data_IF_817409247134
#
_entry.id   IF_817409247134
#
_cell.length_a   1.000
_cell.length_b   1.000
_cell.length_c   1.000
_cell.angle_alpha   90.00
_cell.angle_beta   90.00
_cell.angle_gamma   90.00
#
_symmetry.space_group_name_H-M   'P 1'
#
loop_
_entity.id
_entity.type
_entity.pdbx_description
1 polymer ?
#
# COMPACT_ATOMS: atom_id res chain seq x y z
N UNK A 1 11.20 5.07 -15.26
CA UNK A 1 10.94 4.21 -16.17
C UNK A 1 9.64 4.65 -15.58
N UNK A 2 9.61 4.35 -14.15
CA UNK A 2 8.09 4.85 -13.03
C UNK A 2 7.18 5.76 -13.13
N UNK A 3 7.40 6.82 -13.24
CA UNK A 3 6.48 8.16 -13.72
C UNK A 3 6.25 7.76 -15.23
N UNK A 4 5.97 6.71 -16.11
CA UNK A 4 5.26 6.61 -17.68
C UNK A 4 3.84 6.80 -16.98
N UNK A 5 2.93 7.78 -17.99
CA UNK A 5 1.91 7.69 -17.75
C UNK A 5 0.92 5.85 -17.83
N UNK A 6 1.03 5.22 -18.79
CA UNK A 6 1.33 3.94 -18.92
C UNK A 6 1.32 3.32 -17.31
N UNK A 7 2.22 3.09 -16.76
CA UNK A 7 2.34 2.50 -15.62
C UNK A 7 1.56 2.72 -14.28
N UNK A 8 1.71 4.10 -14.68
CA UNK A 8 0.55 4.71 -13.42
C UNK A 8 -0.70 4.54 -13.55
N UNK A 9 -1.30 4.39 -14.89
CA UNK A 9 -2.28 3.93 -14.64
C UNK A 9 -3.03 2.59 -14.63
N UNK A 10 -1.89 1.55 -14.86
CA UNK A 10 -1.53 0.50 -14.83
C UNK A 10 -1.90 0.05 -13.33
N UNK A 11 -1.30 0.52 -12.33
CA UNK A 11 -0.64 0.73 -10.89
C UNK A 11 -2.51 1.31 -10.17
N UNK A 12 -2.80 2.11 -10.54
CA UNK A 12 -4.16 3.06 -10.15
C UNK A 12 -5.20 1.97 -10.13
N UNK A 13 -5.32 1.46 -11.49
CA UNK A 13 -6.37 0.51 -12.08
C UNK A 13 -6.33 -1.00 -11.13
N UNK A 14 -5.28 -0.86 -10.88
CA UNK A 14 -5.04 -2.19 -9.73
C UNK A 14 -5.35 -2.32 -8.80
N UNK A 15 -5.12 -0.91 -7.79
CA UNK A 15 -5.13 -0.84 -6.37
C UNK A 15 -6.53 0.01 -6.17
N UNK A 16 -7.25 0.87 -6.99
CA UNK A 16 -7.95 0.75 -6.81
C UNK A 16 -9.32 1.61 -7.84
N UNK A 17 -9.31 0.69 -8.54
CA UNK A 17 -10.21 0.71 -10.13
C UNK A 17 -10.07 2.24 -10.36
N UNK A 18 -9.32 2.96 -10.53
CA UNK A 18 -9.06 4.60 -10.99
C UNK A 18 -8.51 3.99 -12.46
N UNK A 19 -8.56 4.60 -13.45
CA UNK A 19 -7.50 4.84 -14.61
C UNK A 19 -7.19 5.89 -14.81
N UNK A 20 -6.92 7.34 -14.48
CA UNK A 20 -6.44 8.44 -14.37
C UNK A 20 -6.55 9.47 -13.92
N UNK A 21 -7.04 9.75 -12.54
CA UNK A 21 -7.05 10.78 -11.85
C UNK A 21 -6.60 10.83 -10.68
N UNK A 22 -4.79 10.46 -11.08
CA UNK A 22 -3.61 10.69 -10.22
C UNK A 22 -2.79 11.80 -10.94
N UNK A 23 -1.80 12.70 -10.49
CA UNK A 23 -0.92 13.33 -10.89
C UNK A 23 0.50 12.60 -10.20
N UNK A 24 1.39 13.06 -11.16
CA UNK A 24 2.89 12.71 -10.47
C UNK A 24 3.53 14.02 -9.62
N UNK A 25 4.20 13.73 -8.53
CA UNK A 25 3.82 15.22 -7.65
C UNK A 25 5.31 14.92 -6.51
N UNK A 26 5.97 15.95 -6.44
CA UNK A 26 7.58 16.20 -5.34
C UNK A 26 7.14 14.84 -4.63
N UNK A 27 8.22 13.69 -4.36
CA UNK A 27 8.97 13.17 -3.60
C UNK A 27 9.82 13.10 -3.01
N UNK A 28 9.95 14.55 -2.39
CA UNK A 28 10.82 15.27 -1.25
C UNK A 28 9.51 15.42 -0.15
N UNK A 29 9.71 15.21 1.02
CA UNK A 29 9.22 15.07 2.15
C UNK A 29 9.73 16.29 2.68
N UNK A 30 8.97 16.83 3.97
CA UNK A 30 9.52 18.29 4.64
C UNK A 30 10.36 17.77 5.88
N UNK A 31 11.34 16.54 6.24
CA UNK A 31 12.16 16.02 7.20
C UNK A 31 13.23 16.17 6.22
N UNK A 32 13.62 16.27 4.80
CA UNK A 32 14.68 15.67 3.97
C UNK A 32 14.60 14.33 3.53
N UNK A 33 13.74 13.27 3.77
CA UNK A 33 13.54 12.36 3.65
C UNK A 33 13.04 12.26 1.96
N UNK A 34 13.06 11.30 0.90
CA UNK A 34 12.18 11.11 -0.35
C UNK A 34 11.85 9.72 -0.59
N UNK A 35 10.61 9.73 -1.27
CA UNK A 35 10.09 8.58 -1.93
C UNK A 35 10.43 8.31 -3.34
N UNK A 36 10.32 7.23 -3.45
CA UNK A 36 10.54 6.60 -5.07
C UNK A 36 9.44 7.35 -5.80
N UNK A 37 8.33 7.46 -5.69
CA UNK A 37 7.12 8.13 -6.36
C UNK A 37 6.16 8.19 -5.57
N UNK A 38 5.31 9.29 -5.66
CA UNK A 38 4.13 9.83 -5.11
C UNK A 38 3.15 10.21 -5.98
N UNK A 39 2.13 9.76 -5.63
CA UNK A 39 0.70 9.76 -6.54
C UNK A 39 -0.25 11.02 -5.91
N UNK A 40 -0.53 12.21 -6.16
CA UNK A 40 -1.42 12.85 -5.50
C UNK A 40 -2.55 12.93 -6.77
N UNK A 41 -4.05 12.58 -5.59
CA UNK A 41 -5.07 12.62 -6.69
C UNK A 41 -5.54 14.13 -7.47
N UNK A 42 -5.68 14.43 -8.52
CA UNK A 42 -5.94 15.68 -9.38
C UNK A 42 -7.14 16.26 -9.03
N UNK A 43 -7.95 15.40 -8.06
CA UNK A 43 -8.98 16.66 -7.46
C UNK A 43 -8.86 15.96 -6.02
N UNK A 44 -9.06 16.25 -4.47
CA UNK A 44 -9.05 16.58 -3.37
C UNK A 44 -10.39 15.65 -3.14
N UNK A 45 -11.30 16.16 -3.96
CA UNK A 45 -13.11 16.27 -3.53
C UNK A 45 -13.76 14.87 -4.39
N UNK A 46 -12.96 13.84 -4.83
CA UNK A 46 -13.16 12.60 -5.45
C UNK A 46 -13.41 11.36 -4.13
N UNK A 47 -12.89 11.79 -3.21
CA UNK A 47 -12.45 10.97 -1.99
C UNK A 47 -11.29 9.85 -2.06
N UNK A 48 -10.32 9.72 -3.43
CA UNK A 48 -9.09 8.95 -3.33
C UNK A 48 -8.15 9.27 -2.69
N UNK A 49 -7.40 8.81 -2.25
CA UNK A 49 -6.51 8.70 -1.76
C UNK A 49 -5.11 8.78 -1.97
N UNK A 50 -3.96 9.59 -1.58
CA UNK A 50 -2.56 9.62 -1.99
C UNK A 50 -1.61 8.43 -1.73
N UNK A 51 -1.26 8.00 -2.90
CA UNK A 51 -0.44 6.85 -3.29
C UNK A 51 1.34 7.47 -3.11
N UNK A 52 1.55 6.53 -2.28
CA UNK A 52 3.22 6.30 -2.01
C UNK A 52 3.90 5.12 -2.63
N UNK A 53 4.81 4.71 -3.52
CA UNK A 53 5.00 3.90 -4.29
C UNK A 53 6.45 3.97 -3.81
N UNK A 54 6.88 2.60 -3.20
CA UNK A 54 8.35 2.46 -2.97
C UNK A 54 8.91 0.84 -3.87
N UNK A 55 10.32 0.94 -4.33
CA UNK A 55 10.88 0.25 -4.94
C UNK A 55 12.27 -0.55 -4.28
N UNK A 56 12.07 -1.60 -3.25
CA UNK A 56 13.02 -1.72 -2.69
C UNK A 56 13.75 -3.46 -3.07
N UNK A 57 14.72 -3.69 -3.42
CA UNK A 57 15.41 -5.11 -3.18
C UNK A 57 14.88 -6.25 -2.20
N UNK A 58 15.22 -5.22 -0.90
CA UNK A 58 14.39 -6.28 0.59
C UNK A 58 13.74 -5.48 1.18
N UNK A 59 12.74 -5.72 2.29
CA UNK A 59 11.71 -5.61 2.47
C UNK A 59 12.05 -5.95 4.27
N UNK A 60 12.70 -5.22 4.75
CA UNK A 60 12.54 -5.53 6.73
C UNK A 60 12.36 -4.21 7.43
N UNK A 61 12.36 -4.86 8.74
CA UNK A 61 11.53 -4.10 10.25
C UNK A 61 12.20 -2.41 9.91
N UNK A 62 13.46 -2.43 9.54
CA UNK A 62 14.24 -0.98 9.03
C UNK A 62 13.06 0.11 8.17
N UNK A 63 13.16 -0.80 7.14
CA UNK A 63 12.25 -0.60 6.09
C UNK A 63 11.07 0.08 6.24
N UNK A 64 10.54 -0.90 6.72
CA UNK A 64 9.37 -0.70 7.02
C UNK A 64 8.81 0.27 8.17
N UNK A 65 9.77 0.42 8.85
CA UNK A 65 10.18 2.11 9.89
C UNK A 65 10.50 3.17 8.76
N UNK A 66 10.64 3.18 7.80
CA UNK A 66 10.69 4.61 7.23
C UNK A 66 9.45 4.69 6.26
N UNK A 67 9.15 3.41 5.87
CA UNK A 67 7.63 3.80 4.99
C UNK A 67 6.90 4.47 5.98
N UNK A 68 6.66 3.95 7.15
CA UNK A 68 5.92 4.40 8.64
C UNK A 68 6.08 5.96 8.52
N UNK A 69 7.36 6.81 8.54
CA UNK A 69 7.86 8.02 8.36
C UNK A 69 7.10 8.55 7.04
N UNK A 70 6.85 8.16 6.11
CA UNK A 70 6.99 8.76 5.00
C UNK A 70 5.14 9.04 4.87
N UNK A 71 4.55 7.66 5.08
CA UNK A 71 2.82 7.69 5.43
C UNK A 71 2.54 8.66 6.38
N UNK A 72 2.89 8.88 7.62
CA UNK A 72 2.86 10.15 8.37
C UNK A 72 3.56 11.38 7.52
N UNK A 73 4.20 11.46 6.70
CA UNK A 73 4.98 12.60 6.06
C UNK A 73 2.99 12.79 5.33
N UNK A 74 3.06 12.27 4.19
CA UNK A 74 1.94 12.05 3.32
C UNK A 74 0.50 12.73 3.87
N UNK A 75 0.29 12.16 5.18
CA UNK A 75 -0.77 12.72 6.04
C UNK A 75 -0.71 13.53 6.55
N UNK A 76 0.42 14.36 6.75
CA UNK A 76 0.53 15.77 7.24
C UNK A 76 0.66 16.67 5.96
N UNK A 77 0.88 16.51 5.05
CA UNK A 77 0.74 16.97 3.69
C UNK A 77 -0.79 16.90 2.89
N UNK A 78 -1.08 15.72 2.97
CA UNK A 78 -2.97 15.84 2.45
C UNK A 78 -4.10 15.72 3.07
N UNK A 79 -4.08 15.59 4.87
CA UNK A 79 -4.99 15.37 5.52
C UNK A 79 -5.48 14.25 5.72
N UNK A 80 -5.26 13.53 4.53
CA UNK A 80 -5.88 11.57 4.00
C UNK A 80 -4.74 10.74 4.53
N UNK A 81 -5.23 9.57 5.53
CA UNK A 81 -4.45 8.33 4.94
C UNK A 81 -4.10 7.71 3.83
N UNK A 82 -2.81 7.51 3.39
CA UNK A 82 -2.29 7.27 1.93
C UNK A 82 -2.04 5.79 2.16
N UNK A 83 -2.66 5.36 0.89
CA UNK A 83 -2.17 4.02 0.00
C UNK A 83 -0.25 4.20 -0.10
N UNK A 84 -0.03 3.06 0.88
CA UNK A 84 1.86 2.99 0.41
C UNK A 84 2.02 1.34 -0.45
N UNK A 85 2.25 1.39 -1.31
CA UNK A 85 2.29 0.44 -2.31
C UNK A 85 3.91 -0.42 -2.43
N UNK A 86 4.43 -1.21 -1.84
CA UNK A 86 5.75 -1.65 -1.77
C UNK A 86 6.01 -2.64 -2.83
N UNK A 87 7.09 -2.39 -3.91
CA UNK A 87 7.02 -3.42 -5.18
C UNK A 87 8.78 -3.82 -4.62
N UNK A 88 8.50 -5.10 -3.82
CA UNK A 88 9.59 -6.18 -2.91
C UNK A 88 10.09 -6.73 -4.87
N UNK A 89 11.26 -6.18 -4.90
CA UNK A 89 12.19 -7.00 -6.08
C UNK A 89 12.91 -8.21 -5.52
N UNK A 90 13.32 -8.96 -4.66
CA UNK A 90 13.92 -9.72 -3.78
C UNK A 90 13.26 -10.67 -2.83
N UNK A 91 13.42 -10.02 -1.78
CA UNK A 91 13.08 -10.81 -0.37
C UNK A 91 12.66 -9.70 0.70
N UNK A 92 11.33 -10.54 1.35
CA UNK A 92 10.57 -9.94 2.32
C UNK A 92 11.39 -10.71 3.40
N UNK A 93 12.03 -10.00 4.58
CA UNK A 93 12.53 -10.94 5.68
C UNK A 93 11.54 -11.74 6.42
N UNK A 94 11.09 -12.47 7.10
CA UNK A 94 10.32 -13.39 7.93
C UNK A 94 9.85 -13.01 9.00
N UNK A 95 10.69 -11.68 9.33
CA UNK A 95 9.67 -11.05 10.78
C UNK A 95 8.65 -10.09 9.53
N UNK A 96 8.33 -9.62 8.98
CA UNK A 96 7.27 -8.91 7.97
C UNK A 96 6.90 -9.70 7.53
N UNK A 97 7.13 -10.96 7.09
CA UNK A 97 6.34 -11.59 6.36
C UNK A 97 5.13 -12.30 6.91
N UNK A 98 5.64 -12.71 8.37
CA UNK A 98 4.57 -13.34 9.32
C UNK A 98 3.95 -12.62 9.87
N UNK A 99 3.54 -11.26 9.54
CA UNK A 99 2.51 -9.68 10.07
C UNK A 99 1.99 -9.92 8.97
N UNK A 100 2.36 -10.46 7.48
CA UNK A 100 1.45 -9.72 6.59
C UNK A 100 0.55 -10.67 5.94
N UNK A 101 -0.89 -10.94 5.63
CA UNK A 101 -1.48 -11.06 5.22
C UNK A 101 -1.87 -11.00 3.37
N UNK A 102 -2.79 -12.00 2.99
CA UNK A 102 -2.97 -12.24 1.53
C UNK A 102 -4.11 -10.56 1.26
N UNK A 103 -3.36 -9.94 0.25
CA UNK A 103 -4.55 -9.02 0.00
C UNK A 103 -5.73 -9.53 -1.26
N UNK A 104 -6.72 -8.78 -1.50
CA UNK A 104 -7.29 -9.20 -2.94
C UNK A 104 -6.96 -8.55 -3.82
N UNK A 105 -5.63 -7.96 -3.68
CA UNK A 105 -4.88 -7.63 -5.55
C UNK A 105 -3.87 -9.01 -5.22
N UNK A 106 -4.32 -9.79 -6.28
CA UNK A 106 -3.31 -10.87 -6.54
C UNK A 106 -1.89 -10.44 -6.87
N UNK A 107 -1.19 -11.24 -5.85
CA UNK A 107 0.38 -10.99 -5.85
C UNK A 107 0.46 -10.09 -4.97
N UNK A 108 -0.03 -9.79 -4.20
CA UNK A 108 0.13 -8.61 -3.16
C UNK A 108 -0.59 -9.16 -1.76
N UNK A 109 0.91 -8.84 -0.95
CA UNK A 109 -0.09 -9.04 0.84
C UNK A 109 -0.55 -7.81 0.91
N UNK A 110 -1.39 -7.85 2.19
CA UNK A 110 -1.15 -6.51 2.93
C UNK A 110 -0.71 -6.71 4.17
N UNK A 111 0.05 -5.20 4.72
CA UNK A 111 0.86 -5.52 5.95
C UNK A 111 0.01 -4.62 6.48
N UNK A 112 -0.97 -5.45 8.10
CA UNK A 112 -1.70 -4.93 8.75
C UNK A 112 -1.77 -3.83 9.71
N UNK A 113 -1.57 -2.52 8.83
CA UNK A 113 -1.25 -1.60 9.89
C UNK A 113 -2.96 -0.55 10.03
N UNK A 114 -3.55 -0.81 10.80
CA UNK A 114 -5.25 -0.07 11.08
C UNK A 114 -5.83 0.88 10.28
N UNK A 115 -4.51 1.97 9.89
CA UNK A 115 -4.64 3.32 9.56
C UNK A 115 -4.04 3.42 8.17
N UNK A 116 -3.33 2.17 7.53
CA UNK A 116 -2.60 3.08 6.57
C UNK A 116 -2.48 1.47 5.66
N UNK A 117 -3.63 1.82 4.23
CA UNK A 117 -3.09 0.61 3.21
C UNK A 117 -1.91 0.39 2.57
N UNK A 118 -1.66 -0.45 3.28
CA UNK A 118 0.19 -0.94 3.05
C UNK A 118 0.10 -2.33 1.93
N UNK A 119 0.65 -2.50 0.85
CA UNK A 119 0.55 -3.48 0.19
C UNK A 119 2.31 -3.99 -0.77
N UNK A 120 2.41 -5.41 -0.01
CA UNK A 120 3.55 -5.45 -0.80
C UNK A 120 3.51 -6.23 -1.68
N UNK A 121 4.10 -6.16 -3.01
CA UNK A 121 4.26 -7.15 -4.08
C UNK A 121 5.35 -7.70 -4.01
N UNK A 122 5.58 -8.70 -4.26
CA UNK A 122 6.99 -9.69 -4.69
C UNK A 122 7.05 -9.62 -6.20
N UNK A 123 8.65 -9.63 -6.61
CA UNK A 123 8.65 -9.78 -8.01
C UNK A 123 8.38 -11.19 -8.81
N UNK A 124 8.39 -12.44 -8.42
CA UNK A 124 7.56 -13.24 -8.66
C UNK A 124 5.82 -13.29 -8.97
N UNK A 125 5.45 -12.62 -8.04
CA UNK A 125 4.10 -12.46 -7.82
C UNK A 125 3.31 -11.18 -8.64
N UNK A 126 4.38 -10.42 -8.95
CA UNK A 126 4.17 -9.06 -9.72
C UNK A 126 3.94 -9.35 -11.77
N UNK A 127 4.83 -10.23 -11.90
CA UNK A 127 4.56 -11.17 -13.19
C UNK A 127 3.69 -11.81 -13.20
N UNK A 128 3.29 -12.77 -12.24
CA UNK A 128 1.83 -13.38 -12.02
C UNK A 128 0.40 -12.09 -12.22
N UNK A 129 0.70 -10.86 -11.55
CA UNK A 129 -0.29 -9.61 -11.40
C UNK A 129 -0.34 -9.45 -12.37
N UNK A 130 0.73 -8.99 -13.87
CA UNK A 130 1.41 -8.78 -15.09
C UNK A 130 0.43 -9.81 -15.62
N UNK A 131 0.47 -10.47 -15.72
CA UNK A 131 0.08 -11.74 -16.51
C UNK A 131 -1.27 -11.84 -16.81
N UNK A 132 -1.77 -12.08 -15.05
CA UNK A 132 -3.36 -11.90 -15.02
C UNK A 132 -3.97 -10.62 -15.44
N UNK A 133 -3.18 -9.08 -15.48
CA UNK A 133 -3.84 -8.21 -15.85
C UNK A 133 -3.71 -8.22 -17.75
N UNK A 134 -2.79 -8.64 -18.20
CA UNK A 134 -2.83 -8.97 -19.65
C UNK A 134 -3.95 -10.20 -20.02
N UNK A 135 -4.33 -11.17 -19.08
CA UNK A 135 -5.03 -12.34 -19.58
C UNK A 135 -6.53 -11.49 -19.16
N UNK A 136 -7.07 -10.55 -18.98
CA UNK A 136 -8.21 -9.91 -18.17
C UNK A 136 -8.63 -8.85 -19.71
N UNK A 137 -7.28 -8.41 -19.79
CA UNK A 137 -7.13 -7.21 -20.94
C UNK A 137 -7.64 -8.16 -21.97
N UNK A 138 -7.28 -9.15 -22.53
CA UNK A 138 -7.32 -10.10 -23.91
C UNK A 138 -9.34 -10.69 -23.67
N UNK A 139 -9.71 -11.02 -22.33
CA UNK A 139 -10.88 -10.96 -22.24
C UNK A 139 -11.96 -10.08 -22.66
N UNK A 140 -11.45 -9.00 -22.39
CA UNK A 140 -12.22 -7.27 -22.84
C UNK A 140 -12.29 -7.09 -24.38
N UNK A 141 -11.22 -7.56 -24.52
CA UNK A 141 -10.82 -7.24 -26.68
C UNK A 141 -11.81 -8.34 -27.09
N UNK A 142 -11.81 -9.74 -26.68
CA UNK A 142 -12.51 -10.61 -27.64
C UNK A 142 -13.90 -10.55 -27.05
N UNK A 143 -14.82 -9.88 -25.97
CA UNK A 143 -15.51 -9.35 -25.90
C UNK A 143 -16.03 -7.98 -26.83
N UNK A 144 -15.21 -7.17 -26.97
CA UNK A 144 -15.46 -5.97 -27.98
C UNK A 144 -15.05 -7.03 -29.56
N UNK A 145 -14.53 -7.87 -29.66
CA UNK A 145 -14.72 -8.50 -31.02
C UNK A 145 -15.88 -8.92 -31.15
N UNK A 146 -16.39 -9.63 -30.62
CA UNK A 146 -17.74 -10.42 -30.50
C UNK A 146 -18.61 -9.67 -30.85
N UNK A 147 -18.60 -8.68 -30.40
CA UNK A 147 -19.73 -7.79 -30.21
C UNK A 147 -19.66 -6.20 -31.65
N UNK A 148 -18.36 -6.24 -32.00
CA UNK A 148 -18.05 -5.59 -33.02
C UNK A 148 -19.00 -6.35 -34.40
N UNK A 149 -18.74 -7.71 -34.63
CA UNK A 149 -19.12 -8.47 -34.99
C UNK A 149 -20.48 -9.03 -35.47
N UNK A 150 -21.32 -8.84 -34.27
CA UNK A 150 -22.87 -8.64 -34.12
C UNK A 150 -23.48 -7.23 -35.09
N UNK A 151 -22.36 -6.62 -34.97
CA UNK A 151 -22.97 -5.18 -35.35
C UNK A 151 -22.68 -4.92 -37.18
N UNK A 152 -23.77 -6.02 -38.06
CA UNK A 152 -23.18 -6.14 -39.64
C UNK A 152 -23.05 -4.91 -40.68
N UNK A 153 -22.75 -3.59 -40.12
CA UNK A 153 -22.46 -2.38 -40.91
C UNK A 153 -21.26 -1.30 -40.13
N UNK A 154 -20.03 -1.58 -40.67
CA UNK A 154 -19.36 0.20 -40.42
C UNK A 154 -18.47 0.06 -39.29
N UNK A 155 -17.71 -1.30 -38.72
CA UNK A 155 -16.74 -1.14 -38.22
C UNK A 155 -15.22 -1.87 -38.51
N UNK A 156 -15.22 -1.72 -39.49
CA UNK A 156 -14.03 -2.53 -40.14
C UNK A 156 -12.86 -2.13 -38.75
N UNK A 157 -12.49 -0.76 -39.13
CA UNK A 157 -11.52 0.13 -38.58
C UNK A 157 -11.38 0.06 -36.98
N UNK A 158 -12.32 -0.52 -36.00
CA UNK A 158 -12.67 -0.77 -34.82
C UNK A 158 -11.84 -2.11 -34.67
N UNK A 159 -12.54 -2.88 -35.96
CA UNK A 159 -12.29 -4.54 -35.60
C UNK A 159 -10.35 -4.51 -35.92
N UNK A 160 -9.91 -3.71 -36.56
CA UNK A 160 -8.63 -3.38 -36.87
C UNK A 160 -7.40 -3.32 -35.96
N UNK A 161 -8.37 -1.94 -35.30
CA UNK A 161 -8.03 -1.71 -33.91
C UNK A 161 -7.56 -2.25 -32.67
N UNK A 162 -8.77 -3.04 -32.36
CA UNK A 162 -8.86 -4.12 -31.41
C UNK A 162 -7.43 -5.43 -31.61
N UNK A 163 -7.83 -5.81 -33.04
CA UNK A 163 -6.41 -6.90 -33.53
C UNK A 163 -4.84 -5.85 -33.36
N UNK A 164 -4.81 -4.89 -33.80
CA UNK A 164 -3.82 -4.60 -33.29
C UNK A 164 -3.20 -4.00 -31.96
N UNK A 165 -3.95 -3.81 -30.92
CA UNK A 165 -3.82 -4.62 -29.50
C UNK A 165 -3.61 -5.16 -28.91
N UNK A 166 -4.43 -6.34 -29.75
CA UNK A 166 -3.98 -7.93 -29.41
C UNK A 166 -2.71 -8.37 -29.31
N UNK A 167 -2.56 -7.87 -30.71
CA UNK A 167 -0.75 -8.16 -31.02
C UNK A 167 -0.08 -7.40 -30.25
N UNK A 168 -0.07 -6.36 -30.17
CA UNK A 168 0.66 -5.53 -28.81
C UNK A 168 1.05 -6.10 -27.63
N UNK A 169 -0.34 -6.56 -27.27
CA UNK A 169 -0.46 -7.22 -25.67
C UNK A 169 0.38 -8.27 -25.87
N UNK A 170 -0.01 -9.19 -26.72
CA UNK A 170 0.69 -10.74 -26.95
C UNK A 170 2.01 -10.78 -27.14
N UNK A 171 2.69 -9.38 -27.95
CA UNK A 171 3.70 -9.18 -27.44
C UNK A 171 4.94 -9.18 -26.01
N UNK A 172 3.61 -7.86 -25.29
CA UNK A 172 4.50 -7.70 -24.25
C UNK A 172 4.17 -9.11 -23.19
N UNK A 173 3.62 -10.05 -23.69
CA UNK A 173 3.01 -11.29 -23.36
C UNK A 173 4.70 -11.91 -22.80
N UNK A 174 4.86 -12.33 -24.38
CA UNK A 174 6.34 -12.80 -24.98
C UNK A 174 7.08 -12.73 -24.30
N UNK A 175 7.42 -11.23 -23.81
CA UNK A 175 8.52 -10.54 -23.16
C UNK A 175 8.51 -11.19 -22.03
N UNK A 176 7.14 -10.86 -21.47
CA UNK A 176 7.30 -11.52 -19.70
C UNK A 176 7.72 -12.59 -19.34
N UNK A 177 7.01 -13.66 -20.41
CA UNK A 177 7.47 -14.83 -19.99
C UNK A 177 8.77 -15.31 -20.05
N UNK A 178 9.90 -14.65 -21.37
CA UNK A 178 11.20 -14.40 -21.55
C UNK A 178 11.85 -14.15 -20.24
N UNK A 179 11.37 -13.17 -19.54
CA UNK A 179 11.94 -12.89 -18.22
C UNK A 179 11.84 -13.72 -17.15
N UNK A 180 10.62 -14.21 -17.03
CA UNK A 180 10.27 -15.38 -16.02
C UNK A 180 11.41 -16.56 -16.58
N UNK A 181 12.06 -17.18 -17.61
CA UNK A 181 12.92 -17.97 -17.69
C UNK A 181 14.48 -17.69 -17.27
N UNK A 182 14.90 -16.34 -17.12
CA UNK A 182 15.78 -15.95 -17.07
C UNK A 182 15.91 -15.69 -15.48
N UNK A 183 14.90 -15.51 -14.95
CA UNK A 183 15.41 -15.15 -13.36
C UNK A 183 15.79 -16.54 -12.45
N UNK A 184 15.43 -17.46 -13.22
CA UNK A 184 15.92 -19.15 -12.69
C UNK A 184 17.67 -18.89 -12.21
N UNK A 185 18.18 -18.10 -13.59
CA UNK A 185 19.42 -18.59 -13.55
C UNK A 185 20.51 -17.94 -13.02
N UNK A 186 19.92 -16.97 -12.08
CA UNK A 186 21.06 -15.57 -11.35
C UNK A 186 21.34 -16.02 -10.19
N UNK A 187 22.56 -16.85 -9.86
CA UNK A 187 23.24 -16.81 -8.62
C UNK A 187 23.93 -15.74 -8.85
N UNK A 188 23.72 -14.85 -7.46
CA UNK A 188 24.72 -13.83 -7.30
C UNK A 188 25.41 -13.91 -6.14
N UNK A 189 26.66 -13.66 -5.80
CA UNK A 189 27.53 -13.57 -4.67
C UNK A 189 27.26 -12.59 -3.96
N UNK A 190 27.31 -12.33 -2.75
CA UNK A 190 27.38 -11.65 -1.49
C UNK A 190 29.02 -11.27 -1.24
N UNK A 191 29.01 -9.46 -1.36
CA UNK A 191 30.24 -8.97 -0.96
C UNK A 191 29.74 -8.50 0.09
N UNK A 192 30.62 -8.04 1.43
CA UNK A 192 30.00 -7.14 2.29
C UNK A 192 30.67 -5.87 2.35
N UNK A 193 30.08 -4.65 2.81
CA UNK A 193 30.70 -3.41 2.62
C UNK A 193 30.19 -2.57 4.15
N UNK A 194 31.43 -2.69 4.94
CA UNK A 194 31.43 -2.21 6.54
C UNK A 194 31.30 -0.40 6.09
N UNK A 195 31.02 0.36 6.82
CA UNK A 195 31.44 1.38 7.64
C UNK A 195 30.49 2.43 8.28
N UNK A 196 30.94 2.88 9.15
CA UNK A 196 30.70 3.63 10.67
C UNK A 196 29.85 5.26 10.56
N UNK A 197 28.87 4.84 10.95
CA UNK A 197 28.30 6.47 11.18
C UNK A 197 28.37 7.10 12.43
N UNK A 198 29.06 8.32 12.80
CA UNK A 198 29.24 9.12 13.96
C UNK A 198 27.96 9.72 14.41
N UNK A 199 27.92 10.59 15.65
CA UNK A 199 26.33 10.90 16.01
C UNK A 199 26.84 12.70 16.21
N UNK A 200 25.77 13.48 16.22
CA UNK A 200 25.48 14.68 17.32
C UNK A 200 24.36 14.99 16.87
N UNK A 201 24.22 16.47 17.37
CA UNK A 201 22.64 15.49 18.82
C UNK A 201 21.62 16.68 18.67
N UNK A 202 20.77 16.76 19.52
CA UNK A 202 19.44 16.82 19.80
C UNK A 202 19.02 18.36 19.68
N UNK A 203 17.37 19.18 19.54
CA UNK A 203 17.06 20.42 20.12
C UNK A 203 16.08 20.11 20.97
N UNK A 204 16.16 21.35 22.17
CA UNK A 204 14.69 21.49 23.54
C UNK A 204 13.57 21.99 23.25
N UNK A 205 12.61 21.73 23.49
CA UNK A 205 11.38 22.32 22.96
C UNK A 205 10.31 23.52 23.42
N UNK A 206 9.73 23.94 23.05
CA UNK A 206 8.46 25.04 23.79
C UNK A 206 6.99 24.47 23.00
N UNK A 207 5.96 25.69 23.13
CA UNK A 207 5.07 25.36 24.36
C UNK A 207 3.83 25.21 23.93
N UNK A 208 3.06 24.27 24.56
CA UNK A 208 1.58 23.97 24.50
C UNK A 208 0.39 25.31 24.25
N UNK A 209 -0.61 24.96 23.71
CA UNK A 209 -1.36 25.53 23.52
C UNK A 209 -2.70 24.35 23.73
N UNK A 210 -3.68 24.50 24.23
CA UNK A 210 -5.06 23.87 24.87
C UNK A 210 -6.03 23.45 24.37
N UNK A 211 -6.67 22.51 24.53
CA UNK A 211 -8.54 22.17 23.98
C UNK A 211 -8.83 21.70 22.45
N UNK A 212 -8.90 20.38 22.17
CA UNK A 212 -9.61 20.02 21.60
C UNK A 212 -10.25 18.75 21.82
N UNK A 213 -11.35 18.15 21.37
CA UNK A 213 -11.98 16.43 20.99
C UNK A 213 -10.97 15.57 20.97
N UNK A 214 -10.38 14.99 21.70
CA UNK A 214 -9.54 13.93 22.18
C UNK A 214 -8.81 13.49 20.59
N UNK A 215 -8.09 13.81 20.01
CA UNK A 215 -7.82 13.13 18.64
C UNK A 215 -7.55 11.66 18.80
N UNK A 216 -7.50 10.89 17.21
CA UNK A 216 -7.67 9.07 17.75
C UNK A 216 -5.94 8.91 18.48
N UNK A 217 -4.85 9.71 17.59
CA UNK A 217 -4.00 9.44 18.39
C UNK A 217 -3.74 9.59 20.32
N UNK A 218 -4.12 11.22 20.09
CA UNK A 218 -4.47 11.19 21.46
C UNK A 218 -4.96 9.93 22.80
N UNK A 219 -6.46 9.58 22.04
CA UNK A 219 -6.87 7.94 22.85
C UNK A 219 -5.47 7.10 22.22
N UNK A 220 -5.13 6.74 21.46
CA UNK A 220 -4.32 5.51 21.34
C UNK A 220 -2.83 5.87 22.05
N UNK A 221 -2.22 6.99 22.28
CA UNK A 221 -1.91 7.76 23.23
C UNK A 221 -1.75 7.09 25.11
N UNK A 222 -2.85 7.48 24.89
CA UNK A 222 -3.68 7.51 26.31
C UNK A 222 -3.68 5.38 27.06
N UNK A 223 -3.99 5.01 25.71
CA UNK A 223 -3.65 3.59 26.01
C UNK A 223 -2.34 3.11 26.17
N UNK A 224 -1.92 3.11 25.88
CA UNK A 224 -0.70 3.09 25.45
C UNK A 224 0.08 2.94 26.88
N UNK A 225 0.32 4.14 27.55
CA UNK A 225 0.29 5.12 28.98
C UNK A 225 -0.16 4.06 30.09
N UNK A 226 -2.21 3.88 29.82
CA UNK A 226 -2.22 2.79 31.10
C UNK A 226 -1.78 1.65 30.66
N UNK A 227 -1.85 0.77 29.53
CA UNK A 227 -0.93 -0.20 29.69
C UNK A 227 -0.05 -0.26 30.23
N UNK A 228 1.20 0.34 29.85
CA UNK A 228 2.80 0.68 30.75
C UNK A 228 2.76 0.90 32.13
N UNK A 229 1.53 1.89 32.86
CA UNK A 229 1.00 1.54 34.18
C UNK A 229 1.21 0.93 34.84
N UNK A 230 0.12 -0.18 33.92
CA UNK A 230 -0.40 -1.62 34.62
C UNK A 230 0.53 -2.70 34.51
N UNK A 231 1.19 -2.45 33.65
CA UNK A 231 2.47 -3.58 33.59
C UNK A 231 3.80 -3.12 34.62
N UNK A 232 4.09 -1.83 34.63
CA UNK A 232 4.88 -1.78 35.95
C UNK A 232 4.24 -1.95 37.76
N UNK A 233 2.78 -1.55 37.38
CA UNK A 233 2.53 -1.94 38.55
C UNK A 233 2.72 -3.90 38.94
N UNK A 234 2.54 -4.57 37.96
CA UNK A 234 2.57 -6.07 38.08
C UNK A 234 4.53 -6.21 37.93
N UNK A 235 4.94 -5.46 38.15
CA UNK A 235 6.58 -5.92 38.58
C UNK A 235 7.47 -5.50 36.95
N UNK A 236 7.29 -5.38 36.16
CA UNK A 236 7.64 -5.67 34.86
C UNK A 236 8.45 -4.19 34.46
N UNK A 237 9.34 -4.31 34.28
CA UNK A 237 10.56 -3.61 33.91
C UNK A 237 10.50 -2.65 32.82
N UNK A 238 9.69 -3.51 31.65
CA UNK A 238 9.95 -2.75 30.25
C UNK A 238 8.61 -3.43 30.11
N UNK A 239 8.84 -2.36 28.31
CA UNK A 239 7.23 -2.47 27.83
C UNK A 239 7.28 -3.57 26.96
N UNK A 240 6.29 -4.53 26.79
CA UNK A 240 5.83 -5.20 25.99
C UNK A 240 5.20 -4.80 24.88
N UNK A 241 5.21 -4.40 23.77
CA UNK A 241 4.97 -3.65 22.70
C UNK A 241 3.93 -4.94 21.53
N UNK A 242 4.74 -6.31 21.82
CA UNK A 242 3.75 -7.31 20.79
C UNK A 242 2.26 -7.51 21.66
N UNK A 243 2.10 -7.46 23.65
CA UNK A 243 1.20 -7.51 24.05
C UNK A 243 0.03 -6.25 24.24
N UNK A 244 1.03 -5.21 24.19
CA UNK A 244 0.32 -3.57 24.05
C UNK A 244 -0.87 -4.08 22.69
N UNK A 245 0.42 -4.06 21.80
CA UNK A 245 -0.85 -4.33 20.36
C UNK A 245 -1.52 -5.37 20.39
N UNK A 246 -1.53 -6.12 20.80
CA UNK A 246 -2.61 -7.42 20.52
C UNK A 246 -3.80 -7.02 21.73
N UNK A 247 -3.03 -6.51 23.01
CA UNK A 247 -4.74 -5.63 23.26
C UNK A 247 -5.02 -4.48 22.82
N UNK A 248 -4.48 -3.79 22.61
CA UNK A 248 -5.33 -3.02 21.57
C UNK A 248 -6.29 -3.19 20.72
N UNK A 249 -5.60 -3.80 19.60
CA UNK A 249 -7.00 -4.76 17.96
C UNK A 249 -7.73 -5.88 19.35
N UNK A 250 -7.70 -6.03 20.57
CA UNK A 250 -8.88 -6.67 21.36
C UNK A 250 -9.68 -5.58 21.62
N UNK A 251 -9.75 -4.25 22.20
CA UNK A 251 -10.39 -3.45 23.02
C UNK A 251 -11.16 -3.02 21.80
N UNK A 252 -10.28 -2.53 20.28
CA UNK A 252 -11.31 -2.00 19.26
C UNK A 252 -11.91 -2.75 18.57
N UNK A 253 -12.15 -4.32 18.70
CA UNK A 253 -13.29 -5.14 18.45
C UNK A 253 -14.31 -5.08 19.59
N UNK A 254 -13.63 -4.92 21.05
CA UNK A 254 -14.78 -4.21 21.96
C UNK A 254 -16.01 -3.24 21.61
N UNK A 255 -15.08 -2.15 21.49
CA UNK A 255 -15.41 -0.95 20.92
C UNK A 255 -16.36 -1.38 19.64
N UNK A 256 -15.95 -1.55 18.63
CA UNK A 256 -17.13 -1.87 17.44
C UNK A 256 -18.31 -2.81 17.76
N UNK A 257 -18.27 -3.81 18.66
CA UNK A 257 -19.23 -4.60 19.01
C UNK A 257 -20.16 -4.24 19.90
N UNK A 258 -19.48 -3.24 20.92
CA UNK A 258 -20.53 -2.32 21.42
C UNK A 258 -21.20 -1.04 20.76
N UNK A 259 -21.07 -0.55 19.91
CA UNK A 259 -21.46 0.16 19.23
C UNK A 259 -22.92 -0.15 18.47
N UNK A 260 -22.38 -1.54 17.67
CA UNK A 260 -23.04 -2.37 16.48
C UNK A 260 -23.88 -2.60 17.82
N UNK A 261 -23.80 -3.48 19.25
CA UNK A 261 -25.56 -3.57 20.48
C UNK A 261 -26.23 -2.31 20.41
N UNK A 262 -25.03 -1.16 20.72
CA UNK A 262 -26.39 -0.18 21.28
C UNK A 262 -26.78 0.70 19.83
N UNK A 263 -26.51 0.62 18.11
CA UNK A 263 -27.23 0.68 17.12
C UNK A 263 -28.32 -0.01 16.84
N UNK A 264 -28.22 -1.53 17.72
CA UNK A 264 -29.67 -2.51 17.59
C UNK A 264 -30.45 -2.69 18.63
N UNK A 265 -30.09 -1.94 19.68
CA UNK A 265 -31.00 -1.38 20.71
C UNK A 265 -31.94 -0.15 20.60
N UNK A 266 -30.95 0.69 19.80
CA UNK A 266 -32.26 1.99 19.25
C UNK A 266 -32.65 1.53 18.20
N UNK A 267 -32.55 0.69 17.53
CA UNK A 267 -33.50 -0.19 16.29
C UNK A 267 -35.00 -0.48 17.03
N UNK A 268 -34.74 -0.90 18.28
CA UNK A 268 -35.64 -2.57 19.07
C UNK A 268 -36.39 -1.31 19.55
N UNK A 269 -36.27 0.00 20.08
CA UNK A 269 -37.07 0.48 20.60
C UNK A 269 -37.93 2.04 19.89
N UNK A 270 -38.24 1.53 18.96
CA UNK A 270 -38.69 2.28 17.69
C UNK A 270 -39.82 2.01 16.77
N UNK A 271 -39.87 0.51 17.33
CA UNK A 271 -41.41 -0.08 16.84
C UNK A 271 -42.26 -0.85 17.98
#
# INVERSE_FOLDING_TARGET
MARNSSVIKIITSALINDTGDYNVTDSEWSNGCRSDLVLEPKSLSTGLFPIVIEFQQSVNNTFMKRVIKYALQAYQRYQIDPIIFIICMNSVSNDIESLTEPSHILGCRSYPCPQLGCLIGNQVHLVDFVKELLNTQEKQYQHLLTFASQQNSSQAAIQTSIQNAQAQKLELKRKFDELDDMALTSTFTTVPSTTSFEASPSPSPSPSYNVASSTLYQKCMTFVLQFKAARIKQGKERMDWKSCMMMSLKNRWKMCTATARNQKKKKSNKK
#
